data_IF_590590511480
#
_entry.id   IF_590590511480
#
_cell.length_a   1.000
_cell.length_b   1.000
_cell.length_c   1.000
_cell.angle_alpha   90.00
_cell.angle_beta   90.00
_cell.angle_gamma   90.00
#
_symmetry.space_group_name_H-M   'P 1'
#
loop_
_entity.id
_entity.type
_entity.pdbx_description
1 polymer ?
#
# COMPACT_ATOMS: atom_id res chain seq x y z
N UNK A 1 15.38 -10.10 -16.73
CA UNK A 1 15.18 -11.49 -16.51
C UNK A 1 14.41 -12.28 -16.91
N UNK A 2 14.37 -13.90 -16.45
CA UNK A 2 14.49 -15.35 -17.38
C UNK A 2 12.81 -15.07 -16.83
N UNK A 3 12.27 -15.50 -18.57
CA UNK A 3 10.57 -15.55 -18.17
C UNK A 3 10.00 -16.61 -17.34
N UNK A 4 10.99 -17.41 -16.98
CA UNK A 4 10.91 -18.45 -15.91
C UNK A 4 11.05 -18.57 -14.04
N UNK A 5 11.76 -17.45 -13.97
CA UNK A 5 12.08 -16.86 -12.95
C UNK A 5 10.72 -16.25 -12.89
N UNK A 6 9.98 -15.04 -13.29
CA UNK A 6 9.01 -14.45 -13.40
C UNK A 6 7.58 -14.77 -13.33
N UNK A 7 7.76 -16.63 -13.88
CA UNK A 7 6.35 -16.85 -14.20
C UNK A 7 6.02 -17.76 -12.79
N UNK A 8 7.27 -18.23 -12.24
CA UNK A 8 7.47 -18.79 -10.79
C UNK A 8 7.39 -18.07 -9.83
N UNK A 9 7.61 -16.48 -9.93
CA UNK A 9 7.12 -15.49 -8.74
C UNK A 9 5.68 -15.51 -8.70
N UNK A 10 5.16 -15.64 -9.84
CA UNK A 10 3.44 -14.82 -10.36
C UNK A 10 2.89 -15.94 -9.90
N UNK A 11 3.17 -17.51 -10.08
CA UNK A 11 2.64 -18.45 -9.46
C UNK A 11 2.67 -18.26 -7.75
N UNK A 12 3.89 -18.31 -7.16
CA UNK A 12 3.58 -18.41 -5.79
C UNK A 12 3.06 -16.42 -5.43
N UNK A 13 3.06 -15.54 -5.73
CA UNK A 13 2.16 -14.53 -5.74
C UNK A 13 0.97 -14.99 -5.55
N UNK A 14 0.57 -15.27 -6.81
CA UNK A 14 -1.00 -16.10 -6.52
C UNK A 14 -1.81 -16.84 -5.41
N UNK A 15 -0.42 -18.10 -5.51
CA UNK A 15 -0.87 -18.97 -4.18
C UNK A 15 -0.71 -18.40 -2.71
N UNK A 16 0.08 -17.50 -2.47
CA UNK A 16 0.05 -16.54 -1.09
C UNK A 16 -1.13 -15.61 -1.56
N UNK A 17 -1.66 -14.82 -1.96
CA UNK A 17 -3.09 -14.04 -2.59
C UNK A 17 -4.62 -14.73 -1.90
N UNK A 18 -4.31 -16.54 -2.70
CA UNK A 18 -5.17 -17.44 -2.16
C UNK A 18 -5.49 -17.41 -0.81
N UNK A 19 -4.24 -17.70 -0.32
CA UNK A 19 -4.32 -18.06 1.05
C UNK A 19 -4.56 -17.35 1.73
N UNK A 20 -4.19 -16.12 1.90
CA UNK A 20 -4.44 -15.03 2.62
C UNK A 20 -5.94 -14.67 2.28
N UNK A 21 -7.03 -14.74 1.01
CA UNK A 21 -8.12 -15.01 1.11
C UNK A 21 -9.22 -15.69 1.91
N UNK A 22 -8.32 -17.10 2.79
CA UNK A 22 -9.03 -18.02 2.96
C UNK A 22 -8.89 -18.31 4.68
N UNK A 23 -7.47 -17.69 5.25
CA UNK A 23 -6.82 -17.84 6.28
C UNK A 23 -6.08 -16.67 7.27
N UNK A 24 -5.54 -16.25 8.09
CA UNK A 24 -4.86 -15.79 8.35
C UNK A 24 -3.52 -15.94 8.22
N UNK A 25 -2.90 -14.89 7.76
CA UNK A 25 -1.37 -14.69 7.57
C UNK A 25 -0.75 -15.57 8.92
N UNK A 26 -0.78 -15.65 9.82
CA UNK A 26 -0.17 -15.95 11.30
C UNK A 26 -0.29 -17.49 10.98
N UNK A 27 -1.62 -17.91 10.56
CA UNK A 27 -1.66 -19.50 10.33
C UNK A 27 -1.12 -20.40 8.61
N UNK A 28 -1.21 -19.10 7.78
CA UNK A 28 0.14 -19.21 6.72
C UNK A 28 1.44 -19.66 6.94
N UNK A 29 1.75 -20.96 6.30
CA UNK A 29 2.85 -21.57 6.85
C UNK A 29 3.59 -21.52 5.03
N UNK A 30 4.92 -21.47 5.20
CA UNK A 30 5.55 -21.79 3.65
C UNK A 30 5.31 -22.71 3.11
N UNK A 31 5.20 -24.12 3.89
CA UNK A 31 4.62 -25.41 3.49
C UNK A 31 3.65 -25.09 2.87
N UNK A 32 1.65 -24.56 3.42
CA UNK A 32 1.04 -24.13 2.52
C UNK A 32 1.40 -23.55 1.15
N UNK A 33 2.32 -22.36 1.14
CA UNK A 33 2.60 -21.60 -0.36
C UNK A 33 2.91 -22.53 -1.41
N UNK A 34 3.82 -23.51 -0.88
CA UNK A 34 4.61 -24.48 -1.62
C UNK A 34 3.72 -25.71 -2.34
N UNK A 35 2.71 -26.15 -1.54
CA UNK A 35 1.67 -26.92 -1.68
C UNK A 35 0.77 -26.44 -2.68
N UNK A 36 0.36 -24.87 -2.53
CA UNK A 36 -0.87 -24.32 -3.79
C UNK A 36 -0.17 -23.58 -4.48
N UNK A 37 0.79 -23.33 -4.91
CA UNK A 37 1.68 -22.87 -5.62
C UNK A 37 2.46 -23.96 -6.72
N UNK A 38 2.38 -25.31 -6.26
CA UNK A 38 3.08 -26.38 -6.83
C UNK A 38 4.09 -26.46 -7.20
N UNK A 39 5.33 -25.58 -6.32
CA UNK A 39 6.80 -25.98 -6.40
C UNK A 39 7.50 -26.86 -5.64
N UNK A 40 9.05 -27.02 -5.98
CA UNK A 40 9.73 -26.92 -4.53
C UNK A 40 9.86 -26.54 -3.52
N UNK A 41 10.08 -26.68 -2.31
CA UNK A 41 10.85 -25.74 -1.49
C UNK A 41 12.10 -25.01 -1.28
N UNK A 42 12.85 -25.79 -2.40
CA UNK A 42 14.28 -25.39 -2.54
C UNK A 42 14.13 -23.82 -3.66
N UNK A 43 12.80 -24.29 -4.81
CA UNK A 43 12.27 -23.11 -5.91
C UNK A 43 11.73 -22.10 -4.91
N UNK A 44 10.74 -22.33 -3.90
CA UNK A 44 10.50 -21.17 -2.94
C UNK A 44 11.24 -20.34 -2.59
N UNK A 45 12.72 -20.71 -1.45
CA UNK A 45 13.99 -19.96 -1.30
C UNK A 45 14.44 -19.47 -2.34
N UNK A 46 15.03 -20.02 -3.37
CA UNK A 46 15.41 -19.32 -4.32
C UNK A 46 14.58 -18.04 -4.61
N UNK A 47 13.07 -18.04 -4.41
CA UNK A 47 13.11 -16.54 -4.57
C UNK A 47 12.30 -15.39 -3.81
N UNK A 48 12.39 -16.13 -2.02
CA UNK A 48 11.80 -15.38 -1.01
C UNK A 48 12.86 -16.19 0.26
N UNK A 49 13.39 -15.42 0.76
CA UNK A 49 13.91 -16.05 1.69
C UNK A 49 13.34 -16.21 2.98
N UNK A 50 12.15 -15.94 3.13
CA UNK A 50 11.11 -16.02 4.27
C UNK A 50 9.48 -15.83 3.50
N UNK A 51 8.15 -16.28 4.57
CA UNK A 51 6.66 -15.54 4.20
C UNK A 51 6.69 -14.26 4.55
N UNK A 52 7.64 -13.52 5.40
CA UNK A 52 7.32 -12.00 5.54
C UNK A 52 7.70 -11.06 3.93
N UNK A 53 9.59 -11.44 3.62
CA UNK A 53 9.74 -11.19 2.49
C UNK A 53 8.65 -11.14 1.81
N UNK A 54 8.16 -12.49 1.53
CA UNK A 54 6.85 -12.31 0.08
C UNK A 54 6.02 -11.92 0.36
N UNK A 55 5.03 -11.05 1.81
CA UNK A 55 4.46 -10.43 1.91
C UNK A 55 4.81 -8.45 1.52
N UNK A 56 6.07 -8.63 2.19
CA UNK A 56 6.91 -7.24 1.81
C UNK A 56 6.80 -6.82 0.41
N UNK A 57 6.70 -8.28 -1.02
CA UNK A 57 7.16 -7.83 -2.31
C UNK A 57 5.36 -7.83 -2.62
N UNK A 58 4.63 -9.17 -1.97
CA UNK A 58 3.24 -8.61 -2.43
C UNK A 58 2.57 -7.13 -2.05
N UNK A 59 2.53 -6.87 -1.06
CA UNK A 59 2.32 -5.51 -0.84
C UNK A 59 2.98 -4.53 -1.71
N UNK A 60 4.36 -4.33 -2.09
CA UNK A 60 5.21 -3.57 -2.91
C UNK A 60 4.32 -3.68 -4.27
N UNK A 61 4.09 -4.98 -4.52
CA UNK A 61 3.33 -4.88 -6.12
C UNK A 61 2.04 -4.04 -6.21
N UNK A 62 1.36 -4.77 -4.67
CA UNK A 62 0.18 -3.72 -5.04
C UNK A 62 0.24 -2.36 -5.07
N UNK A 63 1.20 -1.85 -4.05
CA UNK A 63 1.32 -0.41 -3.92
C UNK A 63 1.93 0.03 -5.02
N UNK A 64 3.10 -0.56 -6.00
CA UNK A 64 3.30 0.01 -7.44
C UNK A 64 2.23 -0.59 -8.01
N UNK A 65 1.46 -1.20 -8.27
CA UNK A 65 0.36 -1.06 -8.75
C UNK A 65 -0.74 0.32 -9.39
N UNK A 66 -0.90 0.24 -7.41
CA UNK A 66 -2.37 1.58 -7.29
C UNK A 66 -1.45 2.79 -7.79
N UNK A 67 0.01 2.81 -7.85
CA UNK A 67 0.64 4.24 -7.66
C UNK A 67 1.82 4.28 -8.71
N UNK A 68 1.87 3.21 -9.29
CA UNK A 68 2.92 3.42 -10.98
C UNK A 68 2.85 3.97 -11.86
N UNK A 69 1.76 4.52 -11.89
CA UNK A 69 1.47 5.92 -12.95
C UNK A 69 1.50 7.15 -12.37
N UNK A 70 2.47 7.55 -11.03
CA UNK A 70 2.45 8.73 -10.40
C UNK A 70 3.63 9.30 -11.04
N UNK A 71 5.03 8.66 -11.18
CA UNK A 71 6.01 9.24 -11.28
C UNK A 71 6.53 9.94 -13.09
N UNK A 72 5.72 9.02 -13.95
CA UNK A 72 5.63 9.58 -15.30
C UNK A 72 4.60 9.71 -16.66
N UNK A 73 3.54 9.48 -16.50
CA UNK A 73 2.79 9.61 -17.08
C UNK A 73 0.92 9.49 -16.86
N UNK A 74 0.21 10.41 -16.22
CA UNK A 74 -1.11 10.14 -16.84
C UNK A 74 -1.74 11.39 -17.35
N UNK A 75 -2.54 11.25 -18.31
CA UNK A 75 -3.36 11.66 -19.33
C UNK A 75 -4.64 12.21 -18.78
N UNK A 76 -5.67 11.39 -17.82
CA UNK A 76 -6.87 12.41 -16.93
C UNK A 76 -6.76 13.19 -16.28
N UNK A 77 -5.80 13.48 -15.43
CA UNK A 77 -5.96 14.36 -14.22
C UNK A 77 -4.25 15.29 -14.44
N UNK A 78 -4.52 16.52 -14.88
CA UNK A 78 -3.45 17.36 -14.96
C UNK A 78 -2.72 18.11 -13.22
N UNK A 79 -2.84 16.94 -13.07
CA UNK A 79 -1.61 17.05 -11.51
C UNK A 79 0.03 17.55 -11.79
N UNK A 80 0.58 18.06 -13.12
CA UNK A 80 1.60 18.06 -13.97
C UNK A 80 2.11 19.64 -13.48
N UNK A 81 0.97 20.20 -13.13
CA UNK A 81 1.57 21.65 -12.95
C UNK A 81 1.45 22.21 -11.29
N UNK A 82 1.40 21.57 -10.61
CA UNK A 82 0.45 21.95 -8.89
C UNK A 82 1.45 20.98 -7.95
N UNK A 83 2.73 21.37 -7.30
CA UNK A 83 3.10 20.86 -6.24
C UNK A 83 2.82 20.22 -5.19
N UNK A 84 1.96 21.08 -5.17
CA UNK A 84 1.20 21.17 -3.51
C UNK A 84 0.36 19.81 -3.01
N UNK A 85 1.21 20.02 -1.74
CA UNK A 85 0.41 18.45 -0.69
C UNK A 85 -0.93 17.92 -1.02
N UNK A 86 -1.46 19.40 -0.87
CA UNK A 86 -3.12 18.67 -1.11
C UNK A 86 -3.46 18.16 -2.73
N UNK A 87 -2.69 18.49 -3.67
CA UNK A 87 -3.21 17.85 -4.72
C UNK A 87 -2.82 16.35 -5.10
N UNK A 88 -1.35 16.05 -4.01
CA UNK A 88 -0.68 15.12 -4.47
C UNK A 88 -1.70 13.89 -3.55
N UNK A 89 -2.06 14.42 -2.42
CA UNK A 89 -3.45 13.68 -1.54
C UNK A 89 -4.28 13.51 -1.91
N UNK A 90 -4.72 14.43 -2.47
CA UNK A 90 -6.11 13.83 -3.57
C UNK A 90 -6.13 12.91 -5.00
N UNK A 91 -4.68 12.88 -5.31
CA UNK A 91 -4.68 12.07 -6.12
C UNK A 91 -3.94 10.85 -5.50
N UNK A 92 -3.47 10.32 -4.89
CA UNK A 92 -3.14 8.99 -4.14
C UNK A 92 -4.73 8.72 -3.41
N UNK A 93 -5.80 9.33 -3.54
CA UNK A 93 -7.09 8.96 -3.00
C UNK A 93 -8.08 8.69 -4.19
N UNK A 94 -7.39 9.22 -5.17
CA UNK A 94 -7.98 8.89 -6.32
C UNK A 94 -7.64 7.63 -6.98
N UNK A 95 -6.26 6.75 -7.19
CA UNK A 95 -5.77 5.79 -6.79
C UNK A 95 -6.51 4.33 -6.11
N UNK A 96 -6.58 5.15 -4.33
CA UNK A 96 -7.15 4.09 -3.76
C UNK A 96 -9.01 4.15 -3.85
N UNK A 97 -9.54 5.21 -4.45
CA UNK A 97 -10.75 4.72 -5.18
C UNK A 97 -10.94 3.62 -5.89
N UNK A 98 -10.01 3.66 -7.05
CA UNK A 98 -10.34 3.24 -8.49
C UNK A 98 -9.65 1.61 -7.78
N UNK A 99 -9.04 1.40 -6.92
CA UNK A 99 -8.32 0.25 -6.63
C UNK A 99 -9.25 -0.26 -5.42
N UNK A 100 -10.47 0.12 -4.83
CA UNK A 100 -11.22 0.01 -4.13
C UNK A 100 -11.01 -1.94 -3.75
N UNK A 101 -11.77 -2.21 -5.02
CA UNK A 101 -12.39 -4.10 -5.10
C UNK A 101 -10.94 -4.48 -4.72
N UNK A 102 -9.59 -4.59 -5.26
CA UNK A 102 -8.38 -5.24 -4.79
C UNK A 102 -7.99 -4.73 -3.69
N UNK A 103 -7.82 -3.56 -2.94
CA UNK A 103 -8.19 -3.30 -1.70
C UNK A 103 -8.84 -3.87 -0.68
N UNK A 104 -10.03 -4.22 -0.93
CA UNK A 104 -11.12 -5.09 0.09
C UNK A 104 -11.25 -6.28 -0.36
N UNK A 105 -10.35 -6.72 -1.29
CA UNK A 105 -10.24 -8.56 -1.03
C UNK A 105 -8.98 -9.01 -0.13
N UNK A 106 -8.28 -8.20 -0.24
CA UNK A 106 -7.05 -8.09 0.42
C UNK A 106 -7.32 -8.24 2.06
N UNK A 107 -8.31 -6.82 2.57
CA UNK A 107 -8.51 -6.22 4.26
C UNK A 107 -9.81 -7.34 4.58
N UNK A 108 -10.45 -8.51 3.65
CA UNK A 108 -11.57 -9.23 4.48
C UNK A 108 -11.17 -10.07 5.34
N UNK A 109 -9.68 -10.14 5.97
CA UNK A 109 -9.75 -11.11 6.93
C UNK A 109 -8.36 -10.53 8.07
N UNK A 110 -8.32 -11.13 9.05
CA UNK A 110 -7.17 -10.61 10.19
C UNK A 110 -5.71 -10.90 9.58
N UNK A 111 -5.71 -10.68 8.34
CA UNK A 111 -4.53 -10.22 7.57
C UNK A 111 -4.11 -8.43 7.53
N UNK A 112 -5.04 -7.91 7.59
CA UNK A 112 -5.14 -6.19 7.65
C UNK A 112 -4.39 -5.64 8.93
N UNK A 113 -4.17 -6.06 9.69
CA UNK A 113 -3.24 -5.47 10.69
C UNK A 113 -1.74 -5.43 9.61
N UNK A 114 -1.46 -6.16 8.65
CA UNK A 114 0.03 -6.16 8.22
C UNK A 114 -0.51 -5.59 7.23
N UNK A 115 -1.07 -5.29 6.31
CA UNK A 115 -1.28 -4.65 4.90
C UNK A 115 -1.28 -3.23 6.06
N UNK A 116 -2.34 -2.86 6.74
CA UNK A 116 -2.26 -1.24 7.21
C UNK A 116 -0.84 -1.21 8.02
N UNK A 117 -0.08 -1.75 8.87
CA UNK A 117 1.56 -1.81 8.83
C UNK A 117 2.41 -1.24 7.74
N UNK A 118 2.19 -1.83 6.60
CA UNK A 118 2.74 -1.43 5.23
C UNK A 118 2.57 -0.39 4.62
N UNK A 119 1.46 -0.18 4.60
CA UNK A 119 0.10 1.64 4.41
C UNK A 119 1.16 2.21 5.09
N UNK A 120 1.05 2.19 6.16
CA UNK A 120 1.23 3.27 6.78
C UNK A 120 3.59 3.12 6.63
N UNK A 121 3.97 2.67 6.26
CA UNK A 121 5.61 2.60 6.22
C UNK A 121 5.54 3.21 4.71
N UNK A 122 4.55 3.21 3.74
CA UNK A 122 4.96 3.67 2.62
C UNK A 122 4.53 4.92 2.57
N UNK A 123 3.35 5.40 3.42
CA UNK A 123 3.43 6.53 3.58
C UNK A 123 3.94 7.71 3.96
N UNK A 124 5.11 6.60 5.21
CA UNK A 124 6.09 7.71 6.16
C UNK A 124 7.10 8.13 5.29
N UNK A 125 7.36 6.82 3.63
CA UNK A 125 8.43 7.38 3.57
C UNK A 125 7.44 8.37 1.98
N UNK A 126 6.85 8.16 1.60
CA UNK A 126 5.85 9.08 0.60
C UNK A 126 6.22 10.71 1.31
N UNK A 127 5.87 10.61 2.38
CA UNK A 127 5.67 12.19 3.20
C UNK A 127 6.88 13.04 3.39
N UNK A 128 7.71 11.62 3.50
CA UNK A 128 9.27 12.84 4.08
C UNK A 128 9.80 13.31 2.95
N UNK A 129 9.59 12.62 1.11
CA UNK A 129 9.70 13.87 -0.08
C UNK A 129 8.69 15.27 -0.52
N UNK A 130 7.90 15.25 0.65
CA UNK A 130 6.76 16.23 0.95
C UNK A 130 6.53 17.32 1.89
N UNK A 131 7.37 16.78 2.86
CA UNK A 131 6.93 17.90 4.25
C UNK A 131 7.97 18.50 4.22
N UNK A 132 7.81 20.03 4.46
CA UNK A 132 8.12 21.05 4.46
C UNK A 132 9.32 20.86 5.65
N UNK A 133 10.36 21.04 6.38
CA UNK A 133 10.93 20.52 7.34
C UNK A 133 11.64 21.90 8.28
N UNK A 134 11.55 22.84 7.16
CA UNK A 134 10.90 24.59 7.99
C UNK A 134 10.13 24.58 8.90
N UNK A 135 8.28 24.01 8.27
CA UNK A 135 8.13 24.64 8.78
C UNK A 135 7.43 24.07 10.15
N UNK A 136 8.09 22.90 10.21
CA UNK A 136 7.68 21.65 11.47
C UNK A 136 9.11 21.58 12.22
N UNK A 137 10.01 22.65 12.26
CA UNK A 137 11.43 22.82 12.71
C UNK A 137 11.11 22.31 14.40
N UNK A 138 10.32 22.84 15.22
CA UNK A 138 10.11 22.51 16.97
C UNK A 138 9.72 20.63 17.08
N UNK A 139 9.39 19.77 15.61
CA UNK A 139 9.19 18.29 16.08
C UNK A 139 9.93 17.51 15.17
N UNK A 140 10.52 16.55 16.16
CA UNK A 140 11.16 15.62 15.65
C UNK A 140 10.42 14.81 14.40
N UNK A 141 11.16 15.21 13.29
CA UNK A 141 10.95 13.93 11.76
C UNK A 141 10.23 12.93 11.74
N UNK A 142 11.14 11.91 12.32
CA UNK A 142 10.62 10.96 12.91
C UNK A 142 8.76 10.91 13.36
N UNK A 143 8.91 11.75 14.21
CA UNK A 143 7.42 11.53 15.26
C UNK A 143 6.57 12.45 13.57
N UNK A 144 6.89 13.28 13.36
CA UNK A 144 5.85 14.02 12.25
C UNK A 144 5.41 13.36 10.97
N UNK A 145 6.56 12.13 10.79
CA UNK A 145 6.38 11.44 9.31
C UNK A 145 4.92 10.09 9.92
N UNK A 146 5.51 9.71 11.30
CA UNK A 146 4.54 8.56 11.89
C UNK A 146 3.31 9.22 12.09
N UNK A 147 3.09 10.06 13.18
CA UNK A 147 1.86 11.12 13.09
C UNK A 147 1.13 11.34 11.81
N UNK A 148 1.76 11.49 10.55
CA UNK A 148 1.49 12.08 9.38
C UNK A 148 0.71 11.10 8.64
N UNK A 149 1.41 10.23 8.89
CA UNK A 149 1.07 8.46 8.29
C UNK A 149 0.12 7.81 8.76
N UNK A 150 0.18 7.65 9.86
CA UNK A 150 -0.73 6.85 10.81
C UNK A 150 -1.83 7.69 10.79
N UNK A 151 -2.03 9.21 10.73
CA UNK A 151 -3.07 9.89 10.41
C UNK A 151 -3.66 9.62 9.29
N UNK A 152 -3.44 9.50 8.01
CA UNK A 152 -3.54 8.90 6.93
C UNK A 152 -4.15 7.85 6.78
N UNK A 153 -3.86 6.77 7.19
CA UNK A 153 -4.02 5.31 7.41
C UNK A 153 -5.40 5.20 7.77
N UNK A 154 -5.61 6.39 8.75
CA UNK A 154 -6.60 6.26 9.81
C UNK A 154 -8.05 6.89 8.89
N UNK A 155 -7.36 7.49 8.67
CA UNK A 155 -8.80 8.21 7.23
C UNK A 155 -8.91 7.38 6.31
N UNK A 156 -8.26 6.92 5.49
CA UNK A 156 -8.34 6.01 4.87
C UNK A 156 -9.45 4.56 4.97
N UNK A 157 -9.21 4.32 6.21
CA UNK A 157 -9.94 2.89 6.56
C UNK A 157 -11.46 4.00 6.79
N UNK A 158 -11.32 4.64 7.41
CA UNK A 158 -12.73 5.54 7.85
C UNK A 158 -13.55 5.37 6.33
N UNK A 159 -12.83 6.38 5.42
CA UNK A 159 -13.07 6.24 4.03
C UNK A 159 -13.98 5.29 3.44
N UNK A 160 -13.37 4.03 3.57
CA UNK A 160 -13.58 3.00 3.47
C UNK A 160 -14.73 2.52 4.02
N UNK A 161 -14.86 2.22 5.56
CA UNK A 161 -16.25 1.86 6.14
C UNK A 161 -17.66 3.09 6.01
N UNK A 162 -17.04 4.17 4.91
CA UNK A 162 -18.09 4.91 4.48
C UNK A 162 -18.10 4.78 2.54
N UNK A 163 -17.93 3.26 2.19
CA UNK A 163 -17.96 3.02 1.10
C UNK A 163 -17.13 4.03 0.15
N UNK A 164 -16.08 4.47 0.70
CA UNK A 164 -15.85 6.26 -0.10
C UNK A 164 -16.40 6.60 -1.10
N UNK A 165 -17.59 6.71 -0.27
CA UNK A 165 -18.61 7.80 -0.89
C UNK A 165 -18.10 9.42 -1.05
N UNK A 166 -17.48 9.85 0.17
CA UNK A 166 -17.12 10.87 0.05
C UNK A 166 -16.11 11.15 -1.37
N UNK A 167 -16.04 12.02 -2.35
CA UNK A 167 -15.03 12.15 -3.25
C UNK A 167 -13.81 12.86 -2.73
N UNK A 168 -12.78 12.19 -3.38
CA UNK A 168 -11.40 12.84 -3.02
C UNK A 168 -10.80 13.91 -2.63
N UNK A 169 -11.07 14.90 -3.40
CA UNK A 169 -11.26 16.42 -2.66
C UNK A 169 -11.73 16.62 -1.52
N UNK A 170 -13.05 16.25 -1.26
CA UNK A 170 -13.51 16.57 0.47
C UNK A 170 -12.29 15.50 1.17
N UNK A 171 -11.92 14.53 0.91
CA UNK A 171 -11.67 13.36 2.05
C UNK A 171 -10.19 14.31 2.09
N UNK A 172 -9.62 14.17 0.87
CA UNK A 172 -7.98 15.51 0.96
C UNK A 172 -8.09 16.58 1.99
N UNK A 173 -9.41 17.59 2.11
CA UNK A 173 -9.41 18.84 2.32
C UNK A 173 -9.32 18.05 4.14
N UNK A 174 -10.37 17.44 4.30
CA UNK A 174 -10.24 16.74 6.00
C UNK A 174 -8.93 16.85 6.00
N UNK A 175 -7.60 16.06 5.53
CA UNK A 175 -6.99 15.70 5.86
C UNK A 175 -6.14 17.10 6.16
N UNK A 176 -6.03 17.70 5.17
CA UNK A 176 -5.42 18.86 5.35
C UNK A 176 -5.64 19.93 6.39
N UNK A 177 -6.42 20.00 6.68
CA UNK A 177 -7.22 20.97 7.44
C UNK A 177 -6.80 20.55 8.97
N UNK A 178 -6.77 19.29 9.61
CA UNK A 178 -6.23 18.69 10.53
C UNK A 178 -4.45 18.65 10.75
N UNK A 179 -4.11 19.09 9.47
CA UNK A 179 -2.12 18.38 9.68
C UNK A 179 -1.72 20.40 9.32
N UNK A 180 -2.66 21.28 8.85
CA UNK A 180 -2.07 22.61 8.60
C UNK A 180 -2.48 23.53 9.95
N UNK A 181 -2.86 23.26 10.68
CA UNK A 181 -3.72 23.80 12.07
C UNK A 181 -2.38 23.16 13.45
#
# INVERSE_FOLDING_TARGET
>A
MDRRIQKTRDSIFTAFSRLLSMKKYSQITVQDIIDEANIGRSTFYAHFETKDQLLDELCRDIFDHIFAKDLSSEQHHDFSGNKDFEAKITHILYHLKESKHDMKSILTYESADIFWSYFKRYFEKLFADFIDSERYHNVPEEFLLNHMAGSFVELVKWWMKKDMKPEPEVVASYFIEVIKK
#
